data_IF_557680356309
#
_entry.id   IF_557680356309
#
_cell.length_a   1.000
_cell.length_b   1.000
_cell.length_c   1.000
_cell.angle_alpha   90.00
_cell.angle_beta   90.00
_cell.angle_gamma   90.00
#
_symmetry.space_group_name_H-M   'P 1'
#
loop_
_entity.id
_entity.type
_entity.pdbx_description
1 polymer ?
#
# COMPACT_ATOMS: atom_id res chain seq x y z
N UNK A 1 -70.25 10.04 -18.32
CA UNK A 1 -71.18 9.36 -17.69
C UNK A 1 -70.20 9.36 -16.30
N UNK A 2 -70.80 9.64 -15.31
CA UNK A 2 -70.31 9.46 -13.80
C UNK A 2 -71.28 8.05 -13.60
N UNK A 3 -70.84 7.46 -12.43
CA UNK A 3 -70.48 7.70 -10.92
C UNK A 3 -70.19 6.28 -10.19
N UNK A 4 -69.20 6.42 -9.21
CA UNK A 4 -69.54 6.25 -7.79
C UNK A 4 -70.42 5.40 -7.53
N UNK A 5 -70.69 4.28 -6.23
CA UNK A 5 -69.64 4.79 -4.73
C UNK A 5 -69.38 3.33 -3.90
N UNK A 6 -68.31 3.40 -3.46
CA UNK A 6 -68.04 3.47 -1.87
C UNK A 6 -69.26 1.98 -1.44
N UNK A 7 -67.98 1.14 -0.31
CA UNK A 7 -67.68 1.82 1.51
C UNK A 7 -67.37 0.68 1.95
N UNK A 8 -66.30 1.38 2.57
CA UNK A 8 -65.74 1.08 4.26
C UNK A 8 -65.59 -0.20 4.80
N UNK A 9 -64.24 -1.04 5.13
CA UNK A 9 -63.81 -0.60 7.07
C UNK A 9 -63.13 -1.20 7.53
N UNK A 10 -61.95 -0.55 8.09
CA UNK A 10 -61.09 -1.44 9.04
C UNK A 10 -59.89 -2.16 8.79
N UNK A 11 -58.94 -1.90 9.39
CA UNK A 11 -58.24 -1.73 11.03
C UNK A 11 -57.29 -3.37 11.50
N UNK A 12 -56.27 -2.92 11.54
CA UNK A 12 -55.31 -3.70 12.35
C UNK A 12 -54.12 -4.21 11.26
N UNK A 13 -52.79 -4.17 11.93
CA UNK A 13 -51.88 -4.57 12.92
C UNK A 13 -51.17 -6.32 12.27
N UNK A 14 -50.43 -6.16 11.79
CA UNK A 14 -49.30 -7.16 12.24
C UNK A 14 -49.48 -9.01 12.60
N UNK A 15 -49.04 -9.49 11.83
CA UNK A 15 -48.37 -11.03 11.19
C UNK A 15 -47.22 -11.09 12.44
N UNK A 16 -47.18 -11.67 13.37
CA UNK A 16 -46.25 -11.90 14.03
C UNK A 16 -46.84 -13.65 14.15
N UNK A 17 -45.68 -14.34 14.13
CA UNK A 17 -46.23 -16.13 14.26
C UNK A 17 -45.09 -16.14 15.29
N UNK A 18 -45.49 -16.71 16.72
CA UNK A 18 -44.74 -17.69 17.56
C UNK A 18 -46.03 -18.46 17.95
N UNK A 19 -45.73 -19.33 18.42
CA UNK A 19 -46.35 -19.93 19.55
C UNK A 19 -46.37 -21.61 19.13
N UNK A 20 -46.31 -22.60 19.65
CA UNK A 20 -45.87 -23.25 21.35
C UNK A 20 -45.87 -24.99 21.16
N UNK A 21 -44.67 -25.15 21.92
CA UNK A 21 -44.55 -26.78 22.38
C UNK A 21 -45.35 -28.13 21.67
N UNK A 22 -44.34 -29.12 21.89
CA UNK A 22 -44.16 -29.73 23.45
C UNK A 22 -43.49 -31.33 22.82
N UNK A 23 -43.14 -32.75 23.87
CA UNK A 23 -41.62 -32.46 24.36
C UNK A 23 -41.00 -33.87 24.04
N UNK A 24 -39.57 -33.84 24.34
CA UNK A 24 -38.94 -34.73 25.07
C UNK A 24 -38.68 -36.25 24.13
N UNK A 25 -37.55 -36.89 24.35
CA UNK A 25 -36.97 -38.07 24.32
C UNK A 25 -36.60 -38.92 23.05
N UNK A 26 -35.63 -39.56 22.85
CA UNK A 26 -34.09 -39.44 24.36
C UNK A 26 -33.11 -40.30 23.23
N UNK A 27 -32.01 -39.65 23.49
CA UNK A 27 -30.97 -40.99 22.96
C UNK A 27 -30.50 -41.48 21.73
N UNK A 28 -29.29 -40.83 20.95
CA UNK A 28 -28.10 -41.15 20.60
C UNK A 28 -27.49 -40.29 19.82
N UNK A 29 -27.04 -39.07 20.39
CA UNK A 29 -26.23 -37.66 20.48
C UNK A 29 -24.71 -37.32 20.88
N UNK A 30 -23.99 -38.95 21.25
CA UNK A 30 -22.87 -38.51 22.28
C UNK A 30 -22.10 -39.07 21.41
N UNK A 31 -22.10 -40.03 20.59
CA UNK A 31 -21.01 -40.50 19.69
C UNK A 31 -20.80 -39.53 17.79
N UNK A 32 -21.82 -39.37 17.42
CA UNK A 32 -21.45 -38.48 15.99
C UNK A 32 -20.84 -37.29 16.00
N UNK A 33 -21.07 -36.04 17.53
CA UNK A 33 -20.54 -34.95 17.80
C UNK A 33 -19.39 -34.92 17.89
N UNK A 34 -18.78 -36.07 18.58
CA UNK A 34 -17.13 -36.23 18.79
C UNK A 34 -16.98 -36.73 17.99
N UNK A 35 -17.09 -37.35 16.75
CA UNK A 35 -16.27 -37.68 15.29
C UNK A 35 -15.98 -36.64 14.61
N UNK A 36 -17.01 -35.51 14.23
CA UNK A 36 -16.57 -33.86 14.05
C UNK A 36 -15.58 -33.12 13.97
N UNK A 37 -15.60 -33.14 15.65
CA UNK A 37 -14.51 -32.49 16.36
C UNK A 37 -13.26 -32.64 16.07
N UNK A 38 -13.14 -34.70 16.44
CA UNK A 38 -12.07 -35.20 16.35
C UNK A 38 -11.28 -35.12 14.73
N UNK A 39 -12.09 -35.07 13.88
CA UNK A 39 -11.59 -34.73 12.41
C UNK A 39 -10.91 -34.04 11.64
N UNK A 40 -11.57 -32.52 12.30
CA UNK A 40 -11.18 -31.78 11.64
C UNK A 40 -10.81 -30.33 12.24
N UNK A 41 -10.08 -30.89 13.19
CA UNK A 41 -9.48 -29.72 14.66
C UNK A 41 -8.29 -29.45 14.74
N UNK A 42 -7.78 -30.69 13.96
CA UNK A 42 -5.87 -30.97 14.11
C UNK A 42 -4.74 -31.72 13.39
N UNK A 43 -5.57 -31.45 11.69
CA UNK A 43 -5.51 -32.37 10.72
C UNK A 43 -4.16 -30.72 9.96
N UNK A 44 -4.39 -29.75 10.75
CA UNK A 44 -3.32 -28.55 9.95
C UNK A 44 -2.39 -28.66 10.88
N UNK A 45 -1.34 -29.89 10.38
CA UNK A 45 0.30 -29.83 10.39
C UNK A 45 0.30 -27.98 11.27
N UNK A 46 0.26 -27.95 12.31
CA UNK A 46 1.26 -26.10 12.81
C UNK A 46 1.72 -26.28 12.58
N UNK A 47 2.05 -25.44 11.59
CA UNK A 47 3.96 -24.81 10.69
C UNK A 47 4.17 -24.23 11.91
N UNK A 48 4.82 -24.49 12.97
CA UNK A 48 6.02 -23.99 14.22
C UNK A 48 6.24 -22.66 12.96
N UNK A 49 5.70 -21.70 13.26
CA UNK A 49 6.37 -20.26 12.96
C UNK A 49 7.76 -20.16 13.93
N UNK A 50 9.11 -20.74 13.12
CA UNK A 50 10.66 -20.98 13.69
C UNK A 50 11.13 -20.12 13.76
N UNK A 51 10.24 -18.82 14.63
CA UNK A 51 11.20 -16.99 14.44
C UNK A 51 12.47 -17.10 15.13
N UNK A 52 13.46 -17.83 14.35
CA UNK A 52 14.90 -17.83 15.44
C UNK A 52 15.82 -16.09 14.58
N UNK A 53 14.77 -15.49 16.14
CA UNK A 53 15.48 -13.86 15.87
C UNK A 53 16.71 -14.19 16.76
N UNK A 54 17.80 -13.87 16.52
CA UNK A 54 18.82 -13.04 17.53
C UNK A 54 18.38 -11.54 18.48
N UNK A 55 18.73 -12.00 19.47
CA UNK A 55 18.22 -10.46 20.22
C UNK A 55 19.59 -9.91 20.63
N UNK A 56 20.88 -10.19 20.35
CA UNK A 56 21.95 -9.62 20.15
C UNK A 56 21.71 -8.31 20.20
N UNK A 57 22.68 -6.89 20.35
CA UNK A 57 22.62 -5.60 20.38
C UNK A 57 24.10 -5.24 19.44
N UNK A 58 23.73 -4.53 18.91
CA UNK A 58 25.17 -4.21 18.10
C UNK A 58 26.39 -3.89 18.86
N UNK A 59 27.57 -3.69 18.75
CA UNK A 59 28.48 -3.38 19.15
C UNK A 59 28.69 -2.16 18.72
N UNK A 60 29.33 -1.86 20.63
CA UNK A 60 29.29 0.16 20.99
C UNK A 60 29.90 0.93 20.01
N UNK A 61 31.05 0.07 19.36
CA UNK A 61 31.71 0.78 18.04
C UNK A 61 31.20 1.39 17.27
N UNK A 62 30.15 0.84 16.86
CA UNK A 62 29.53 1.32 15.87
C UNK A 62 28.35 2.06 16.30
N UNK A 63 28.14 3.04 15.48
CA UNK A 63 27.15 4.03 15.87
C UNK A 63 25.60 3.47 15.48
N UNK A 64 24.62 4.11 16.30
CA UNK A 64 22.65 4.16 15.60
C UNK A 64 22.73 4.48 14.56
N UNK A 65 21.66 3.93 13.93
CA UNK A 65 21.15 4.88 12.78
C UNK A 65 19.72 4.73 12.62
N UNK A 66 19.00 5.37 12.36
CA UNK A 66 17.32 5.62 11.97
C UNK A 66 17.11 4.57 10.73
N UNK A 67 16.99 3.81 11.39
CA UNK A 67 16.60 2.74 9.77
C UNK A 67 14.82 3.10 8.82
N UNK A 68 15.21 2.84 7.78
CA UNK A 68 14.34 3.53 6.57
C UNK A 68 12.98 3.90 7.33
N UNK A 69 12.47 2.40 7.95
CA UNK A 69 11.00 2.11 8.17
C UNK A 69 9.65 2.00 6.67
N UNK A 70 10.15 2.49 6.19
CA UNK A 70 9.45 2.10 4.53
C UNK A 70 9.05 0.62 4.12
N UNK A 71 7.92 0.39 3.29
CA UNK A 71 7.12 -0.65 3.21
C UNK A 71 7.55 -0.94 1.83
N UNK A 72 7.25 -2.09 1.07
CA UNK A 72 7.57 -2.48 -0.83
C UNK A 72 7.28 -1.24 -1.29
N UNK A 73 6.17 -0.97 -1.52
CA UNK A 73 5.34 0.08 -2.23
C UNK A 73 5.95 1.25 -2.61
N UNK A 74 5.66 2.02 -0.69
CA UNK A 74 6.20 3.55 -0.69
C UNK A 74 7.93 3.67 -1.10
N UNK A 75 8.49 2.56 -0.69
CA UNK A 75 9.92 2.49 -1.13
C UNK A 75 9.90 2.38 -2.32
N UNK A 76 9.36 1.81 -3.11
CA UNK A 76 8.75 1.61 -5.07
C UNK A 76 8.87 2.71 -5.67
N UNK A 77 7.96 3.28 -5.03
CA UNK A 77 7.40 4.78 -5.69
C UNK A 77 8.05 6.09 -5.46
N UNK A 78 9.14 5.95 -4.11
CA UNK A 78 10.20 6.73 -4.07
C UNK A 78 11.58 6.62 -4.48
N UNK A 79 11.88 5.49 -4.92
CA UNK A 79 12.72 4.78 -6.03
C UNK A 79 13.47 6.10 -6.73
N UNK A 80 13.52 6.55 -7.14
CA UNK A 80 13.64 7.04 -8.24
C UNK A 80 14.00 8.39 -7.67
N UNK A 81 13.65 8.81 -7.24
CA UNK A 81 13.98 10.40 -5.91
C UNK A 81 15.08 10.21 -4.88
N UNK A 82 15.25 8.97 -4.14
CA UNK A 82 16.07 8.26 -3.84
C UNK A 82 17.13 8.11 -4.67
N UNK A 83 17.41 7.49 -6.19
CA UNK A 83 18.41 8.25 -6.68
C UNK A 83 19.15 8.97 -7.25
N UNK A 84 17.63 9.82 -7.30
CA UNK A 84 17.72 11.28 -7.92
C UNK A 84 18.95 12.15 -7.01
N UNK A 85 18.47 11.87 -5.97
CA UNK A 85 19.48 12.96 -4.13
C UNK A 85 20.27 12.37 -4.02
N UNK A 86 20.33 10.94 -4.07
CA UNK A 86 21.18 10.11 -2.97
C UNK A 86 22.32 9.56 -3.93
N UNK A 87 21.78 9.74 -5.25
CA UNK A 87 23.24 9.17 -6.31
C UNK A 87 25.20 9.18 -5.71
N UNK A 88 25.62 10.03 -5.47
CA UNK A 88 26.78 10.25 -4.69
C UNK A 88 26.79 8.82 -3.77
N UNK A 89 26.09 8.79 -2.45
CA UNK A 89 26.62 7.93 -1.53
C UNK A 89 26.28 6.44 -1.89
N UNK A 90 25.48 6.38 -2.69
CA UNK A 90 24.54 5.20 -3.31
C UNK A 90 26.23 4.24 -4.17
N UNK A 91 26.42 5.82 -5.02
CA UNK A 91 27.78 4.94 -6.19
C UNK A 91 29.28 5.06 -5.26
N UNK A 92 29.23 5.61 -3.68
CA UNK A 92 30.22 5.53 -2.93
C UNK A 92 30.45 4.35 -2.33
N UNK A 93 29.31 3.77 -1.76
CA UNK A 93 28.87 2.44 -1.19
C UNK A 93 29.36 1.26 -1.95
N UNK A 94 28.85 1.56 -3.51
CA UNK A 94 28.84 0.24 -4.09
C UNK A 94 30.72 -0.11 -4.57
N UNK A 95 30.96 1.25 -4.56
CA UNK A 95 32.58 1.38 -5.17
C UNK A 95 33.45 0.64 -3.60
N UNK A 96 32.81 1.43 -2.60
CA UNK A 96 33.59 0.70 -1.65
C UNK A 96 33.72 -0.83 -1.31
N UNK A 97 32.12 -1.40 -1.32
CA UNK A 97 32.05 -3.02 -1.84
C UNK A 97 33.23 -3.33 -2.63
N UNK A 98 33.14 -2.90 -3.79
CA UNK A 98 34.25 -3.45 -4.89
C UNK A 98 35.43 -3.56 -4.24
N UNK A 99 35.80 -2.48 -4.08
CA UNK A 99 37.10 -1.71 -3.60
C UNK A 99 37.58 -3.34 -2.77
N UNK A 100 36.76 -3.91 -2.04
CA UNK A 100 36.92 -4.74 -0.35
C UNK A 100 36.59 -5.46 -0.38
N UNK A 101 36.47 -6.50 -1.72
CA UNK A 101 36.10 -7.90 -2.39
C UNK A 101 34.38 -8.39 -1.48
N UNK A 102 33.41 -7.07 -1.56
CA UNK A 102 32.20 -7.52 -1.13
C UNK A 102 32.41 -6.68 0.73
N UNK A 103 33.17 -6.49 1.45
CA UNK A 103 33.62 -5.73 2.56
C UNK A 103 32.37 -5.27 3.43
N UNK A 104 31.75 -5.94 4.18
CA UNK A 104 30.42 -5.45 4.70
C UNK A 104 30.57 -5.18 5.97
N UNK A 105 31.91 -4.93 6.76
CA UNK A 105 32.30 -4.18 8.26
C UNK A 105 32.63 -3.06 7.76
N UNK A 106 33.73 -3.30 6.48
CA UNK A 106 34.43 -1.90 6.15
C UNK A 106 33.73 -0.37 5.67
N UNK A 107 32.69 -1.20 5.46
CA UNK A 107 31.75 -0.08 4.19
C UNK A 107 30.55 0.15 5.15
N UNK A 108 30.20 0.29 6.67
CA UNK A 108 29.04 0.46 7.74
C UNK A 108 28.93 1.72 7.47
N UNK A 109 30.29 3.04 7.59
CA UNK A 109 29.89 4.31 7.16
C UNK A 109 29.31 4.47 6.17
N UNK A 110 29.28 4.14 5.02
CA UNK A 110 28.57 4.46 3.94
C UNK A 110 27.17 4.01 3.00
N UNK A 111 27.13 2.92 4.36
CA UNK A 111 26.04 2.76 4.06
C UNK A 111 24.79 3.59 5.03
N UNK A 112 25.36 3.49 6.39
CA UNK A 112 24.95 4.61 7.33
C UNK A 112 24.43 6.15 6.71
N UNK A 113 25.27 6.51 5.60
CA UNK A 113 25.26 7.53 4.90
C UNK A 113 23.98 7.74 3.65
N UNK A 114 24.17 6.35 3.38
CA UNK A 114 22.83 5.56 2.39
C UNK A 114 21.45 5.87 2.80
N UNK A 115 21.78 5.11 4.13
CA UNK A 115 20.43 4.70 4.74
C UNK A 115 19.91 6.59 4.96
N UNK A 116 20.26 7.18 5.55
CA UNK A 116 20.10 9.06 6.23
C UNK A 116 19.53 9.55 5.42
N UNK A 117 20.36 9.73 4.08
CA UNK A 117 19.84 9.94 2.96
C UNK A 117 18.04 9.82 2.46
N UNK A 118 18.63 8.61 2.17
CA UNK A 118 16.70 7.79 1.94
C UNK A 118 15.64 8.24 2.91
N UNK A 119 15.91 8.08 4.26
CA UNK A 119 14.88 8.50 5.07
C UNK A 119 14.76 9.76 5.09
N UNK A 120 15.59 10.99 4.94
CA UNK A 120 15.74 12.30 4.06
C UNK A 120 14.45 12.24 2.96
N UNK A 121 14.94 12.01 2.37
CA UNK A 121 13.83 11.84 1.05
C UNK A 121 12.44 11.54 1.30
N UNK A 122 11.90 10.76 2.24
CA UNK A 122 10.90 9.87 2.74
C UNK A 122 10.46 10.78 3.59
N UNK A 123 10.94 11.05 4.73
CA UNK A 123 10.62 12.62 5.37
C UNK A 123 10.02 13.60 4.60
N UNK A 124 10.47 14.08 3.65
CA UNK A 124 10.26 15.26 2.66
C UNK A 124 9.08 14.90 1.66
N UNK A 125 9.22 13.93 1.15
CA UNK A 125 7.68 13.35 0.53
C UNK A 125 6.47 12.95 1.62
N UNK A 126 6.69 12.96 2.85
CA UNK A 126 5.75 12.67 3.51
C UNK A 126 5.12 14.15 4.25
N UNK A 127 6.23 15.11 3.82
CA UNK A 127 5.97 16.41 4.44
C UNK A 127 5.04 16.92 3.60
N UNK A 128 5.40 17.09 2.40
CA UNK A 128 5.11 18.02 0.91
C UNK A 128 4.12 17.24 0.38
N UNK A 129 4.25 15.93 -0.05
CA UNK A 129 3.77 15.16 -1.20
C UNK A 129 2.86 14.43 -0.63
N UNK A 130 2.40 14.23 0.67
CA UNK A 130 1.99 12.69 0.88
C UNK A 130 0.61 12.09 0.65
N UNK A 131 -0.52 13.31 0.43
CA UNK A 131 -1.60 12.60 -0.28
C UNK A 131 -1.76 11.94 -1.85
N UNK A 132 -0.79 12.77 -2.75
CA UNK A 132 -0.16 12.29 -3.90
C UNK A 132 0.93 11.03 -4.31
N UNK A 133 1.32 11.10 -3.01
CA UNK A 133 2.39 9.66 -2.96
C UNK A 133 1.82 8.70 -2.62
N UNK A 134 0.58 8.51 -1.65
CA UNK A 134 -0.40 7.33 -1.03
C UNK A 134 -1.25 7.11 -2.33
N UNK A 135 -1.79 7.83 -3.23
CA UNK A 135 -2.41 8.04 -4.41
C UNK A 135 -1.55 6.48 -5.27
N UNK A 136 -0.01 6.94 -5.05
CA UNK A 136 0.67 6.05 -6.03
C UNK A 136 0.88 5.17 -5.55
N UNK A 137 1.21 4.87 -4.56
CA UNK A 137 1.90 3.63 -3.13
C UNK A 137 0.65 2.38 -3.40
N UNK A 138 -0.81 2.88 -3.27
CA UNK A 138 -1.89 2.84 -3.08
C UNK A 138 -2.00 1.28 -4.17
N UNK A 139 -1.96 2.11 -5.27
CA UNK A 139 -1.95 1.62 -6.73
C UNK A 139 -1.13 0.44 -6.85
N UNK A 140 0.21 1.01 -6.81
CA UNK A 140 1.57 -0.37 -6.94
C UNK A 140 1.08 -1.22 -6.05
N UNK A 141 0.30 -1.35 -4.66
CA UNK A 141 -0.20 -2.61 -3.88
C UNK A 141 -1.26 -3.29 -4.22
N UNK A 142 -2.22 -2.79 -4.96
CA UNK A 142 -2.91 -3.53 -6.03
C UNK A 142 -3.06 -4.34 -6.94
N UNK A 143 -1.39 -4.02 -7.91
CA UNK A 143 -1.00 -3.77 -8.74
C UNK A 143 0.09 -4.91 -9.60
N UNK A 144 -0.01 -5.59 -8.15
CA UNK A 144 1.61 -6.17 -8.21
C UNK A 144 2.67 -5.81 -8.58
N UNK A 145 2.65 -4.48 -8.05
CA UNK A 145 4.00 -3.50 -7.65
C UNK A 145 4.16 -3.49 -9.06
N UNK A 146 3.19 -3.57 -9.87
CA UNK A 146 4.01 -3.40 -11.77
C UNK A 146 4.02 -1.97 -11.62
N UNK A 147 5.13 -0.69 -12.25
CA UNK A 147 5.00 0.36 -12.51
C UNK A 147 3.95 1.10 -13.63
N UNK A 148 4.11 0.36 -14.99
CA UNK A 148 3.09 0.35 -15.82
C UNK A 148 1.63 0.38 -15.43
N UNK A 149 0.88 0.07 -14.41
CA UNK A 149 -0.47 -0.19 -14.27
C UNK A 149 -0.84 1.05 -13.12
N UNK A 150 0.29 1.98 -12.83
CA UNK A 150 0.15 3.31 -11.85
C UNK A 150 0.39 4.43 -12.78
N UNK A 151 0.38 4.52 -14.24
CA UNK A 151 0.94 5.86 -14.78
C UNK A 151 0.31 6.94 -14.22
N UNK A 152 -1.14 7.02 -14.08
CA UNK A 152 -1.78 8.41 -13.50
C UNK A 152 -1.69 8.75 -12.37
N UNK A 153 -1.53 8.08 -11.29
CA UNK A 153 -1.29 8.57 -10.34
C UNK A 153 -0.45 8.84 -9.92
N UNK A 154 0.92 8.23 -10.91
CA UNK A 154 2.59 8.65 -11.13
C UNK A 154 2.69 9.82 -11.36
N UNK A 155 1.90 10.88 -12.76
CA UNK A 155 2.14 11.74 -13.40
C UNK A 155 1.97 12.87 -11.84
N UNK A 156 0.91 12.43 -11.29
CA UNK A 156 0.25 13.75 -10.09
C UNK A 156 1.47 13.88 -9.10
N UNK A 157 2.07 12.83 -8.86
CA UNK A 157 2.70 12.41 -7.80
C UNK A 157 4.52 13.27 -8.47
N UNK A 158 5.04 12.61 -9.21
CA UNK A 158 5.72 13.24 -9.84
C UNK A 158 6.17 15.20 -10.25
N UNK A 159 4.74 15.36 -10.55
CA UNK A 159 4.19 17.11 -10.54
C UNK A 159 4.43 17.49 -9.04
N UNK A 160 4.33 17.15 -8.02
CA UNK A 160 4.14 17.63 -6.49
C UNK A 160 5.20 17.57 -6.00
N UNK A 161 6.19 16.08 -6.22
CA UNK A 161 7.44 16.06 -6.28
C UNK A 161 8.49 17.18 -6.92
N UNK A 162 8.49 17.72 -8.32
CA UNK A 162 9.79 18.43 -8.85
C UNK A 162 9.19 19.64 -8.58
N UNK A 163 7.78 20.38 -7.88
CA UNK A 163 7.17 21.71 -7.86
C UNK A 163 7.66 22.05 -6.16
N UNK A 164 7.76 20.88 -5.38
CA UNK A 164 8.17 21.15 -4.21
C UNK A 164 9.70 20.96 -3.60
N UNK A 165 10.42 19.77 -3.84
CA UNK A 165 11.49 19.44 -3.91
C UNK A 165 12.29 19.37 -5.29
N UNK A 166 11.95 20.00 -6.60
CA UNK A 166 12.69 19.96 -7.87
C UNK A 166 14.06 18.97 -7.90
N UNK A 167 12.76 17.39 -7.41
CA UNK A 167 13.14 16.12 -7.61
C UNK A 167 12.97 15.84 -9.01
N UNK A 168 13.86 15.05 -10.08
CA UNK A 168 12.74 14.77 -11.40
C UNK A 168 13.12 13.24 -11.63
N UNK A 169 12.16 12.61 -12.29
CA UNK A 169 12.32 10.92 -12.48
C UNK A 169 12.91 10.65 -13.62
N UNK A 170 14.44 10.33 -13.74
CA UNK A 170 15.06 10.20 -15.13
C UNK A 170 15.58 8.97 -14.98
N UNK A 171 14.84 8.15 -16.36
CA UNK A 171 15.84 6.83 -16.75
C UNK A 171 17.22 7.17 -17.27
N UNK A 172 18.25 6.77 -16.81
CA UNK A 172 19.25 6.84 -17.68
C UNK A 172 19.45 5.78 -18.76
N UNK A 173 19.95 6.00 -19.78
CA UNK A 173 20.58 5.52 -21.23
C UNK A 173 19.65 5.64 -21.78
N UNK A 174 18.35 5.77 -21.66
CA UNK A 174 17.48 5.69 -22.94
C UNK A 174 17.02 7.22 -23.54
N UNK A 175 16.77 7.17 -25.01
CA UNK A 175 15.99 8.20 -25.49
C UNK A 175 14.65 8.71 -25.07
N UNK A 176 14.18 7.62 -25.09
CA UNK A 176 12.32 8.18 -24.51
C UNK A 176 11.79 7.71 -23.33
N UNK A 177 11.50 8.61 -22.24
CA UNK A 177 10.88 8.18 -21.05
C UNK A 177 9.54 7.47 -20.99
N UNK A 178 9.78 6.14 -20.43
CA UNK A 178 8.27 5.19 -21.02
C UNK A 178 6.94 5.92 -20.09
N UNK A 179 7.66 6.35 -18.99
CA UNK A 179 6.38 6.67 -18.18
C UNK A 179 5.60 8.20 -18.66
N UNK A 180 6.19 8.99 -19.69
CA UNK A 180 5.63 10.36 -20.32
C UNK A 180 5.07 9.43 -21.81
N UNK A 181 5.25 8.21 -22.23
CA UNK A 181 4.29 7.99 -23.44
C UNK A 181 2.89 8.30 -23.10
N UNK A 182 2.07 8.82 -23.77
CA UNK A 182 0.79 8.83 -23.92
C UNK A 182 -0.39 7.65 -23.79
N UNK A 183 0.34 7.01 -25.25
CA UNK A 183 -0.56 5.97 -24.93
C UNK A 183 0.41 4.46 -25.30
N UNK A 184 0.13 4.27 -23.95
CA UNK A 184 1.08 2.92 -23.56
C UNK A 184 0.11 1.42 -24.08
N UNK A 185 0.74 0.43 -24.66
CA UNK A 185 0.10 -0.72 -25.22
C UNK A 185 0.12 -1.55 -23.61
N UNK A 186 0.69 -1.49 -22.78
CA UNK A 186 0.41 -1.95 -21.54
C UNK A 186 0.09 -1.09 -20.57
N UNK A 187 -1.11 -1.59 -19.80
CA UNK A 187 -2.38 -0.51 -19.43
C UNK A 187 -2.40 -1.63 -17.84
N UNK A 188 -2.86 -1.00 -16.83
CA UNK A 188 -3.18 -1.87 -15.26
C UNK A 188 -4.75 -1.72 -15.53
N UNK A 189 -5.47 -2.31 -14.81
CA UNK A 189 -7.08 -2.53 -14.74
C UNK A 189 -8.18 -1.20 -14.65
N UNK A 190 -7.27 -0.16 -15.28
CA UNK A 190 -7.94 1.01 -15.21
C UNK A 190 -8.17 1.88 -14.23
N UNK A 191 -8.46 1.24 -13.09
CA UNK A 191 -8.86 1.75 -11.58
C UNK A 191 -7.99 2.77 -11.38
N UNK A 192 -6.99 2.72 -11.53
CA UNK A 192 -5.46 4.07 -11.13
C UNK A 192 -6.41 5.58 -11.99
N UNK A 193 -6.85 5.09 -13.21
CA UNK A 193 -7.10 6.29 -14.21
C UNK A 193 -8.51 6.96 -13.22
N UNK A 194 -9.21 6.31 -12.75
CA UNK A 194 -10.55 6.69 -12.28
C UNK A 194 -10.18 7.27 -10.96
N UNK A 195 -9.43 6.69 -9.77
CA UNK A 195 -8.83 7.10 -8.70
C UNK A 195 -8.48 8.53 -9.42
N UNK A 196 -7.05 8.65 -9.91
CA UNK A 196 -5.86 9.49 -10.25
C UNK A 196 -7.28 10.91 -10.66
N UNK A 197 -8.51 10.45 -11.65
CA UNK A 197 -9.12 11.61 -11.78
C UNK A 197 -9.86 12.23 -10.66
N UNK A 198 -10.78 11.49 -9.69
CA UNK A 198 -11.24 11.37 -8.48
C UNK A 198 -10.50 12.38 -7.63
N UNK A 199 -9.36 11.93 -7.38
CA UNK A 199 -8.49 12.91 -6.44
C UNK A 199 -7.96 14.77 -6.99
N UNK A 200 -7.60 14.15 -8.05
CA UNK A 200 -7.64 15.41 -9.00
C UNK A 200 -8.80 16.52 -9.29
N UNK A 201 -10.28 15.84 -9.17
CA UNK A 201 -11.63 16.83 -8.81
C UNK A 201 -11.66 17.17 -7.45
N UNK A 202 -11.47 16.01 -6.75
CA UNK A 202 -11.46 16.94 -4.98
C UNK A 202 -10.24 17.72 -4.88
N UNK A 203 -9.16 17.60 -5.29
CA UNK A 203 -8.52 18.73 -4.96
C UNK A 203 -8.87 19.89 -5.92
N UNK A 204 -9.31 19.92 -6.80
CA UNK A 204 -9.86 21.51 -7.80
C UNK A 204 -10.88 21.64 -6.45
N UNK A 205 -12.09 21.28 -5.70
CA UNK A 205 -12.98 21.45 -5.42
C UNK A 205 -12.12 22.11 -4.00
N UNK A 206 -11.19 21.40 -3.13
CA UNK A 206 -10.71 21.41 -2.19
C UNK A 206 -9.88 23.16 -2.34
N UNK A 207 -9.88 23.39 -3.65
CA UNK A 207 -8.89 25.03 -3.98
C UNK A 207 -9.71 25.68 -4.70
N UNK A 208 -11.33 26.38 -3.93
CA UNK A 208 -11.36 27.47 -4.55
C UNK A 208 -10.40 28.74 -4.84
N UNK A 209 -10.54 28.91 -5.85
CA UNK A 209 -9.43 30.02 -6.66
C UNK A 209 -10.15 31.37 -5.71
N UNK A 210 -8.72 31.79 -5.09
CA UNK A 210 -8.72 33.26 -5.14
C UNK A 210 -9.39 33.62 -6.32
N UNK A 211 -10.03 33.72 -6.55
CA UNK A 211 -10.51 35.42 -8.03
C UNK A 211 -11.35 36.13 -7.74
N UNK A 212 -9.85 37.02 -7.69
CA UNK A 212 -10.61 38.77 -7.05
C UNK A 212 -9.37 39.83 -7.57
#
# INVERSE_FOLDING_TARGET
MATFSHKRSGGGTTALMQSEKVPSQTLESSFIQLIQQMVFGKFFIGRHEWENVDKNELPQDIPDVEEVGATSAPLLSAAYFIGARCKPYNDDFMMCKDEKNGGTVECLKEGRRVTRCAVSVLKDLNKYCFDEFKLHYECLEQENHRLGSCRASEKIFNKCVFDNLKLEKKIPGVEQQIFEKENPIYTGTGKDKSTAKAFLDAKKAASPETTA
#
